data_IF_616673746569
#
_entry.id   IF_616673746569
#
_cell.length_a   1.000
_cell.length_b   1.000
_cell.length_c   1.000
_cell.angle_alpha   90.00
_cell.angle_beta   90.00
_cell.angle_gamma   90.00
#
_symmetry.space_group_name_H-M   'P 1'
#
loop_
_entity.id
_entity.type
_entity.pdbx_description
1 polymer ?
#
# COMPACT_ATOMS: atom_id res chain seq x y z
N UNK A 1 22.43 -22.84 7.59
CA UNK A 1 22.51 -21.35 7.95
C UNK A 1 21.38 -20.59 7.66
N UNK A 2 21.08 -19.57 8.84
CA UNK A 2 19.56 -18.69 9.17
C UNK A 2 19.57 -17.65 7.72
N UNK A 3 18.57 -17.75 6.84
CA UNK A 3 18.50 -16.83 5.57
C UNK A 3 18.55 -15.38 6.53
N UNK A 4 19.29 -14.34 5.75
CA UNK A 4 18.75 -13.26 6.16
C UNK A 4 17.81 -12.54 5.46
N UNK A 5 16.65 -11.44 6.13
CA UNK A 5 15.66 -11.33 5.83
C UNK A 5 15.66 -10.21 6.02
N UNK A 6 15.68 -9.29 4.81
CA UNK A 6 15.64 -7.47 4.16
C UNK A 6 14.59 -7.17 4.57
N UNK A 7 14.30 -5.87 5.15
CA UNK A 7 12.99 -5.29 5.38
C UNK A 7 13.38 -3.62 4.97
N UNK A 8 12.44 -2.93 4.48
CA UNK A 8 12.70 -1.62 3.91
C UNK A 8 11.69 -1.18 3.82
N UNK A 9 11.42 0.21 3.44
CA UNK A 9 10.37 1.18 3.31
C UNK A 9 10.41 2.67 3.86
N UNK A 10 9.08 2.89 4.20
CA UNK A 10 8.67 4.51 4.49
C UNK A 10 7.39 4.33 5.32
N UNK A 11 7.72 4.99 6.57
CA UNK A 11 6.49 5.62 7.07
C UNK A 11 6.03 7.24 6.87
N UNK A 12 4.60 7.31 6.78
CA UNK A 12 4.36 8.37 6.60
C UNK A 12 4.14 8.87 8.70
N UNK A 13 4.70 9.75 9.16
CA UNK A 13 4.59 10.46 10.38
C UNK A 13 4.31 11.77 10.16
N UNK A 14 3.79 12.49 11.41
CA UNK A 14 2.09 11.74 12.19
C UNK A 14 1.24 11.57 10.92
N UNK A 15 0.16 10.22 11.43
CA UNK A 15 -0.56 10.14 10.14
C UNK A 15 -1.14 11.44 9.45
N UNK A 16 -1.72 11.24 7.76
CA UNK A 16 -2.41 12.14 7.19
C UNK A 16 -4.06 12.45 8.13
N UNK A 17 -4.19 14.11 7.99
CA UNK A 17 -5.56 14.35 8.48
C UNK A 17 -6.35 13.93 7.67
N UNK A 18 -7.66 12.93 7.92
CA UNK A 18 -8.30 12.64 6.91
C UNK A 18 -9.57 13.38 6.88
N UNK A 19 -9.69 14.81 7.27
CA UNK A 19 -10.72 15.81 7.70
C UNK A 19 -10.06 17.07 7.07
N UNK A 20 -8.83 17.23 6.50
CA UNK A 20 -8.61 18.12 6.18
C UNK A 20 -8.36 18.02 4.36
N UNK A 21 -9.49 19.16 3.69
CA UNK A 21 -9.71 19.31 2.25
C UNK A 21 -7.98 18.98 1.43
N UNK A 22 -7.32 19.50 1.73
CA UNK A 22 -5.97 19.49 1.58
C UNK A 22 -5.05 18.33 1.36
N UNK A 23 -5.17 18.05 2.28
CA UNK A 23 -4.82 16.64 2.71
C UNK A 23 -5.12 15.38 1.73
N UNK A 24 -6.34 15.69 1.89
CA UNK A 24 -7.18 14.39 0.97
C UNK A 24 -6.77 14.80 -0.58
N UNK A 25 -6.98 15.97 -1.11
CA UNK A 25 -6.54 16.24 -2.61
C UNK A 25 -5.29 15.77 -2.76
N UNK A 26 -4.58 16.38 -1.86
CA UNK A 26 -2.73 16.01 -2.51
C UNK A 26 -2.54 14.82 -1.66
N UNK A 27 -3.73 13.71 -1.16
CA UNK A 27 -3.47 11.94 -1.22
C UNK A 27 -4.03 11.76 -2.32
N UNK A 28 -4.83 12.32 -3.32
CA UNK A 28 -5.53 12.33 -4.39
C UNK A 28 -4.66 12.19 -5.83
N UNK A 29 -3.63 13.50 -5.40
CA UNK A 29 -2.83 13.45 -6.67
C UNK A 29 -1.42 12.86 -6.15
N UNK A 30 -1.53 12.38 -4.96
CA UNK A 30 -0.52 11.03 -4.74
C UNK A 30 -0.95 9.59 -5.10
N UNK A 31 -2.05 9.36 -5.17
CA UNK A 31 -2.12 8.38 -5.93
C UNK A 31 -2.27 8.41 -7.32
N UNK A 32 -3.02 9.53 -7.93
CA UNK A 32 -2.77 9.59 -9.42
C UNK A 32 -1.50 9.64 -10.07
N UNK A 33 -0.41 10.42 -8.92
CA UNK A 33 0.94 10.20 -9.61
C UNK A 33 1.92 8.67 -9.70
N UNK A 34 1.18 7.80 -8.45
CA UNK A 34 1.47 6.69 -8.03
C UNK A 34 1.37 5.63 -9.16
N UNK A 35 -0.05 5.87 -9.87
CA UNK A 35 -0.86 5.41 -10.92
C UNK A 35 0.05 5.70 -12.50
N UNK A 36 0.65 6.47 -12.31
CA UNK A 36 0.98 7.31 -13.73
C UNK A 36 2.40 6.95 -13.70
N UNK A 37 3.14 6.66 -12.55
CA UNK A 37 4.36 6.27 -13.01
C UNK A 37 4.41 4.99 -13.13
N UNK A 38 3.31 3.88 -12.78
CA UNK A 38 3.83 2.18 -12.64
C UNK A 38 2.30 1.62 -13.60
N UNK A 39 1.69 2.64 -14.58
CA UNK A 39 1.00 1.99 -15.24
C UNK A 39 1.53 1.55 -16.32
N UNK A 40 0.95 0.47 -16.87
CA UNK A 40 1.61 -0.71 -17.94
C UNK A 40 2.99 -1.41 -17.31
N UNK A 41 3.66 -0.81 -16.55
CA UNK A 41 4.83 -1.37 -15.78
C UNK A 41 4.79 -2.92 -15.85
N UNK A 42 5.98 -3.92 -15.82
CA UNK A 42 5.70 -5.19 -15.96
C UNK A 42 6.90 -5.52 -15.66
N UNK A 43 7.13 -6.98 -14.85
CA UNK A 43 7.54 -7.32 -13.95
C UNK A 43 8.08 -8.72 -14.05
N UNK A 44 8.64 -9.43 -14.93
CA UNK A 44 8.92 -10.83 -14.81
C UNK A 44 8.70 -11.48 -13.70
N UNK A 45 9.55 -11.49 -12.36
CA UNK A 45 8.78 -11.87 -10.88
C UNK A 45 7.80 -11.50 -10.51
N UNK A 46 6.81 -10.89 -10.80
CA UNK A 46 6.19 -10.11 -10.01
C UNK A 46 5.28 -11.54 -9.72
N UNK A 47 4.32 -11.15 -8.63
CA UNK A 47 3.49 -12.29 -7.97
C UNK A 47 2.44 -12.61 -9.22
N UNK A 48 1.98 -11.88 -10.18
CA UNK A 48 0.99 -12.23 -10.86
C UNK A 48 1.36 -13.03 -12.11
N UNK A 49 0.05 -13.42 -12.73
CA UNK A 49 0.59 -14.01 -13.97
C UNK A 49 0.25 -12.86 -14.98
N UNK A 50 -0.27 -11.75 -14.74
CA UNK A 50 -0.26 -10.88 -15.92
C UNK A 50 1.27 -10.04 -15.60
N UNK A 51 1.86 -10.56 -15.21
CA UNK A 51 3.26 -9.50 -14.32
C UNK A 51 3.09 -8.31 -14.50
N UNK A 52 2.05 -7.35 -14.03
CA UNK A 52 1.95 -6.05 -13.79
C UNK A 52 2.36 -5.95 -12.48
N UNK A 53 2.96 -4.59 -12.25
CA UNK A 53 3.63 -4.62 -10.66
C UNK A 53 2.69 -4.15 -10.00
N UNK A 54 1.81 -3.24 -10.57
CA UNK A 54 0.65 -2.04 -9.92
C UNK A 54 -0.45 -2.55 -10.11
N UNK A 55 -1.57 -2.97 -9.13
CA UNK A 55 -3.03 -3.54 -9.34
C UNK A 55 -3.82 -2.36 -8.78
N UNK A 56 -4.59 -1.44 -9.84
CA UNK A 56 -5.51 -0.44 -8.91
C UNK A 56 -7.45 -1.57 -8.78
N UNK A 57 -8.31 -0.40 -8.03
CA UNK A 57 -9.10 -0.64 -7.77
C UNK A 57 -10.44 -0.52 -9.71
N UNK A 58 -9.51 0.49 -10.11
CA UNK A 58 -10.21 0.82 -11.59
C UNK A 58 -9.05 -0.19 -12.60
N UNK A 59 -7.91 -0.55 -12.73
CA UNK A 59 -7.61 -1.43 -12.94
C UNK A 59 -7.74 -3.12 -12.54
N UNK A 60 -8.75 -3.70 -11.87
CA UNK A 60 -8.44 -4.98 -11.43
C UNK A 60 -7.89 -5.95 -12.75
N UNK A 61 -7.58 -7.41 -11.99
CA UNK A 61 -7.39 -8.55 -12.94
C UNK A 61 -7.52 -9.89 -12.02
N UNK A 62 -8.37 -10.72 -12.82
CA UNK A 62 -8.83 -11.78 -12.70
C UNK A 62 -8.19 -12.39 -11.57
N UNK A 63 -7.22 -12.77 -11.45
CA UNK A 63 -6.65 -13.39 -10.27
C UNK A 63 -5.98 -12.70 -9.22
N UNK A 64 -6.57 -11.35 -9.37
CA UNK A 64 -6.84 -10.46 -7.69
C UNK A 64 -7.15 -11.40 -7.16
N UNK A 65 -7.86 -11.73 -7.28
CA UNK A 65 -8.89 -12.23 -5.72
C UNK A 65 -7.99 -13.37 -5.39
N UNK A 66 -7.43 -14.33 -5.81
CA UNK A 66 -6.68 -15.16 -5.86
C UNK A 66 -5.55 -14.85 -4.56
N UNK A 67 -5.00 -13.85 -5.12
CA UNK A 67 -3.40 -13.35 -4.61
C UNK A 67 -3.91 -12.66 -3.92
N UNK A 68 -5.13 -11.64 -3.69
CA UNK A 68 -5.08 -11.00 -2.69
C UNK A 68 -7.13 -10.54 -2.34
N UNK A 69 -7.73 -11.89 -1.89
CA UNK A 69 -9.10 -11.71 -2.40
C UNK A 69 -9.70 -10.52 -1.54
N UNK A 70 -8.88 -9.63 -0.05
CA UNK A 70 -9.61 -9.04 0.46
C UNK A 70 -9.47 -7.53 0.23
N UNK A 71 -8.39 -7.39 -0.73
CA UNK A 71 -7.95 -6.33 -0.55
C UNK A 71 -7.93 -5.19 -2.31
N UNK A 72 -8.80 -6.17 -3.23
CA UNK A 72 -9.02 -5.62 -4.66
C UNK A 72 -9.61 -4.38 -4.79
N UNK A 73 -10.44 -4.17 -4.01
CA UNK A 73 -11.38 -2.91 -4.35
C UNK A 73 -10.83 -1.92 -3.30
N UNK A 74 -9.72 -2.56 -2.37
CA UNK A 74 -9.97 -1.21 -1.27
C UNK A 74 -7.66 -0.80 -1.54
N UNK A 75 -7.34 -1.13 -2.15
CA UNK A 75 -5.47 -0.61 -2.30
C UNK A 75 -5.19 -1.26 -3.76
N UNK A 76 -4.78 -0.37 -3.79
CA UNK A 76 -3.49 -0.32 -4.69
C UNK A 76 -2.57 -0.95 -3.86
N UNK A 77 -2.34 -1.95 -4.95
CA UNK A 77 -1.74 -3.42 -4.76
C UNK A 77 -0.30 -3.40 -5.38
N UNK A 78 0.74 -3.23 -4.43
CA UNK A 78 2.22 -3.69 -5.88
C UNK A 78 2.40 -5.62 -5.37
N UNK A 79 2.20 -5.58 -6.52
CA UNK A 79 3.20 -7.59 -6.65
C UNK A 79 4.24 -7.57 -6.26
N UNK A 80 4.56 -7.36 -5.33
CA UNK A 80 5.98 -7.69 -4.81
C UNK A 80 5.82 -8.25 -3.47
N UNK A 81 6.92 -9.02 -3.10
CA UNK A 81 6.32 -9.61 -1.84
C UNK A 81 6.37 -9.14 -0.68
N UNK A 82 5.03 -9.66 0.14
CA UNK A 82 4.90 -9.18 1.36
C UNK A 82 3.70 -8.05 0.65
N UNK A 83 3.11 -7.78 -0.35
CA UNK A 83 2.43 -6.99 -1.01
C UNK A 83 1.82 -5.53 -0.09
N UNK A 84 2.63 -4.85 -0.78
CA UNK A 84 2.84 -3.45 -0.18
C UNK A 84 1.59 -3.00 -0.75
N UNK A 85 0.95 -2.01 0.15
CA UNK A 85 -0.57 -1.21 -0.30
C UNK A 85 -0.52 -0.02 0.28
N UNK A 86 -1.34 0.30 -0.73
CA UNK A 86 -1.80 2.03 -0.24
C UNK A 86 -3.30 1.98 -0.23
N UNK A 87 -4.27 2.79 0.19
CA UNK A 87 -5.60 2.47 0.61
C UNK A 87 -6.02 3.43 -0.63
N UNK A 88 -7.18 3.22 -1.07
CA UNK A 88 -7.36 3.65 -2.66
C UNK A 88 -8.17 4.73 -2.52
N UNK A 89 -8.81 5.00 -1.13
CA UNK A 89 -10.17 5.76 -1.16
C UNK A 89 -9.21 6.98 -0.19
N UNK A 90 -9.11 8.33 -0.90
CA UNK A 90 -8.84 9.09 -0.01
C UNK A 90 -9.31 9.28 1.35
N UNK A 91 -10.16 9.60 1.66
CA UNK A 91 -11.38 9.72 2.78
C UNK A 91 -10.65 8.34 4.11
N UNK A 92 -9.62 7.88 3.97
CA UNK A 92 -8.92 6.76 4.41
C UNK A 92 -7.33 6.87 4.62
N UNK A 93 -6.79 8.18 3.94
CA UNK A 93 -5.71 8.65 3.94
C UNK A 93 -4.73 8.44 5.04
N UNK A 94 -5.33 8.59 5.84
CA UNK A 94 -4.93 8.52 7.86
C UNK A 94 -4.52 6.83 8.16
N UNK A 95 -4.97 6.11 7.42
CA UNK A 95 -4.75 4.85 7.53
C UNK A 95 -3.66 4.19 6.79
N UNK A 96 -2.93 5.42 5.63
CA UNK A 96 -1.83 5.11 5.30
C UNK A 96 -0.19 5.36 6.20
N UNK A 97 -0.31 4.29 6.62
CA UNK A 97 0.69 4.28 7.64
C UNK A 97 2.58 4.14 7.26
N UNK A 98 2.35 3.30 5.96
CA UNK A 98 3.76 2.48 6.07
C UNK A 98 3.69 2.15 4.47
N UNK A 99 4.47 2.15 4.04
CA UNK A 99 4.74 1.36 2.62
C UNK A 99 6.34 0.70 2.92
N UNK A 100 5.74 -0.72 2.99
CA UNK A 100 7.22 -1.67 3.38
C UNK A 100 7.20 -2.91 2.96
N UNK A 101 7.95 -3.53 3.14
CA UNK A 101 8.26 -5.09 2.25
C UNK A 101 9.47 -5.43 3.66
N UNK A 102 9.21 -7.12 3.56
CA UNK A 102 9.94 -7.61 4.24
C UNK A 102 9.96 -8.76 3.22
N UNK A 103 11.19 -9.58 2.79
CA UNK A 103 12.02 -10.32 1.71
C UNK A 103 12.71 -10.95 2.71
N UNK A 104 13.05 -12.62 2.17
CA UNK A 104 14.05 -13.12 1.96
C UNK A 104 14.44 -13.31 0.99
N UNK A 105 15.88 -13.31 0.16
CA UNK A 105 16.10 -13.69 -0.81
C UNK A 105 16.19 -15.03 -1.22
N UNK A 106 15.07 -15.34 -2.56
CA UNK A 106 14.12 -16.10 -3.17
C UNK A 106 13.78 -15.60 -4.40
N UNK A 107 13.32 -16.59 -5.04
CA UNK A 107 12.81 -16.55 -6.46
C UNK A 107 12.71 -15.24 -7.12
N UNK A 108 14.11 -14.49 -8.09
CA UNK A 108 13.79 -14.01 -9.08
C UNK A 108 14.01 -12.32 -8.36
N UNK A 109 13.86 -11.70 -6.71
CA UNK A 109 13.78 -10.73 -6.62
C UNK A 109 15.32 -10.27 -5.92
N UNK A 110 16.09 -9.57 -6.30
CA UNK A 110 17.33 -8.71 -6.06
C UNK A 110 16.96 -7.88 -4.77
N UNK A 111 17.67 -7.56 -3.46
CA UNK A 111 17.74 -6.75 -3.04
C UNK A 111 17.51 -5.24 -3.27
N UNK A 112 18.56 -5.49 -4.59
CA UNK A 112 18.26 -3.59 -5.66
C UNK A 112 17.48 -3.67 -6.03
N UNK A 113 16.97 -4.41 -6.53
CA UNK A 113 15.47 -4.78 -7.37
C UNK A 113 14.18 -3.94 -6.38
N UNK A 114 14.51 -4.44 -5.37
CA UNK A 114 13.05 -4.12 -4.33
C UNK A 114 13.53 -2.72 -3.70
N UNK A 115 14.70 -2.49 -3.39
CA UNK A 115 14.97 -1.29 -3.19
C UNK A 115 14.47 0.19 -3.87
N UNK A 116 14.46 -0.43 -5.54
CA UNK A 116 14.86 0.40 -6.23
C UNK A 116 12.90 0.84 -6.37
N UNK A 117 12.35 -0.13 -6.36
CA UNK A 117 10.52 0.20 -6.12
C UNK A 117 10.18 1.19 -4.86
N UNK A 118 10.68 0.19 -3.51
CA UNK A 118 10.40 1.38 -3.07
C UNK A 118 10.89 3.06 -3.09
N UNK A 119 12.06 3.29 -3.44
CA UNK A 119 12.73 4.38 -3.32
C UNK A 119 11.83 5.07 -4.39
N UNK A 120 11.94 4.54 -5.70
CA UNK A 120 10.82 5.07 -7.00
C UNK A 120 8.80 6.05 -5.61
N UNK A 121 8.37 5.25 -5.09
CA UNK A 121 6.94 5.15 -4.33
C UNK A 121 7.84 6.16 -3.44
N UNK A 122 9.26 5.96 -2.85
CA UNK A 122 9.55 6.97 -1.59
C UNK A 122 9.26 8.50 -1.88
N UNK A 123 10.20 8.36 -3.04
CA UNK A 123 10.33 9.64 -3.60
C UNK A 123 8.71 10.76 -4.14
N UNK A 124 8.13 9.62 -4.89
CA UNK A 124 6.60 10.16 -4.74
C UNK A 124 6.20 10.61 -3.82
N UNK A 125 6.20 9.53 -2.43
CA UNK A 125 5.33 10.05 -1.09
C UNK A 125 6.04 11.43 -0.35
N UNK A 126 7.40 11.64 -0.39
CA UNK A 126 8.27 12.84 -0.04
C UNK A 126 7.72 14.07 -0.71
N UNK A 127 7.94 14.35 -2.06
CA UNK A 127 7.10 15.49 -2.56
C UNK A 127 5.43 15.18 -2.78
N UNK A 128 4.69 14.84 -2.45
CA UNK A 128 3.57 14.83 -1.97
C UNK A 128 3.21 15.50 -0.22
N UNK A 129 4.39 14.90 0.83
CA UNK A 129 4.05 14.59 2.06
C UNK A 129 5.35 15.55 2.45
N UNK A 130 6.14 15.70 1.98
CA UNK A 130 7.11 16.19 2.73
C UNK A 130 7.89 15.68 4.45
N UNK A 131 8.23 15.86 5.03
CA UNK A 131 8.95 15.80 6.20
C UNK A 131 8.55 15.02 6.99
N UNK A 132 7.02 14.73 6.53
CA UNK A 132 6.39 13.39 7.59
C UNK A 132 6.77 12.14 7.01
N UNK A 133 7.49 11.99 5.50
CA UNK A 133 8.21 10.65 5.12
C UNK A 133 9.29 10.20 5.48
N UNK A 134 9.43 9.18 6.29
CA UNK A 134 10.53 8.75 6.93
C UNK A 134 10.81 7.50 6.50
N UNK A 135 11.88 7.38 5.60
CA UNK A 135 12.44 6.19 5.01
C UNK A 135 13.34 5.33 6.15
N UNK A 136 13.28 4.11 6.01
CA UNK A 136 14.31 2.98 6.90
C UNK A 136 14.42 1.46 5.92
N UNK A 137 15.41 0.85 6.84
CA UNK A 137 15.70 0.26 6.06
C UNK A 137 16.39 -1.05 7.28
N UNK A 138 16.48 -1.98 7.15
CA UNK A 138 16.98 -3.28 8.00
C UNK A 138 17.39 -4.92 7.63
N UNK A 139 18.23 -5.41 8.20
CA UNK A 139 18.53 -6.60 8.12
C UNK A 139 18.55 -7.42 9.46
N UNK A 140 17.59 -8.70 9.28
CA UNK A 140 17.23 -9.63 9.81
C UNK A 140 17.95 -10.14 10.04
N UNK A 141 18.95 -10.44 11.07
CA UNK A 141 19.79 -11.67 11.01
C UNK A 141 20.82 -11.18 12.18
N UNK A 142 21.13 -10.18 12.39
CA UNK A 142 21.86 -9.58 13.67
C UNK A 142 20.53 -9.42 14.77
N UNK A 143 20.83 -9.98 15.97
CA UNK A 143 20.19 -9.34 16.93
C UNK A 143 20.39 -7.56 17.40
N UNK A 144 19.78 -6.73 17.03
CA UNK A 144 20.13 -5.66 17.09
C UNK A 144 18.75 -4.89 17.16
N UNK A 145 17.92 -4.70 17.81
CA UNK A 145 16.25 -4.29 18.02
C UNK A 145 16.72 -2.98 17.19
N UNK A 146 16.05 -2.52 16.13
CA UNK A 146 15.09 -1.23 15.86
C UNK A 146 14.69 -1.46 15.23
N UNK A 147 12.78 -1.73 15.60
CA UNK A 147 11.88 -1.28 14.69
C UNK A 147 12.59 -0.05 13.73
N UNK A 148 12.42 0.19 12.52
CA UNK A 148 12.97 1.22 11.78
C UNK A 148 11.96 2.42 11.52
N UNK A 149 10.77 2.03 11.19
CA UNK A 149 9.54 2.55 11.09
C UNK A 149 9.05 2.79 12.62
N UNK A 150 7.85 3.78 11.80
CA UNK A 150 7.11 4.46 13.07
C UNK A 150 5.71 3.57 13.78
N UNK A 151 5.44 2.53 12.84
CA UNK A 151 4.46 1.94 12.96
C UNK A 151 4.84 0.22 13.19
N UNK A 152 4.25 -0.49 14.39
CA UNK A 152 4.48 -1.51 14.63
C UNK A 152 3.74 -2.66 12.97
N UNK A 153 3.90 -4.08 12.95
CA UNK A 153 3.58 -4.45 11.67
C UNK A 153 1.74 -4.68 12.15
N UNK A 154 1.47 -4.43 13.61
CA UNK A 154 -0.19 -4.79 14.23
C UNK A 154 -0.72 -3.40 13.76
N UNK A 155 0.17 -2.28 13.93
CA UNK A 155 -0.69 -1.06 13.55
C UNK A 155 -0.75 -0.50 12.03
N UNK A 156 -0.42 -1.27 11.05
CA UNK A 156 -0.60 -1.46 10.01
C UNK A 156 -1.47 -2.39 9.75
N UNK A 157 -1.64 -3.48 10.52
CA UNK A 157 -2.84 -4.55 10.24
C UNK A 157 -3.87 -3.90 10.22
N UNK A 158 -4.01 -3.37 11.64
CA UNK A 158 -5.06 -2.68 12.04
C UNK A 158 -6.06 -1.78 10.84
N UNK A 159 -4.72 -0.96 10.67
CA UNK A 159 -5.47 0.01 9.78
C UNK A 159 -6.03 -0.89 8.29
N UNK A 160 -5.00 -1.50 7.81
CA UNK A 160 -5.58 -2.03 6.48
C UNK A 160 -6.85 -2.85 7.07
N UNK A 161 -7.24 -3.21 8.27
CA UNK A 161 -8.09 -3.62 8.62
C UNK A 161 -9.62 -3.03 8.46
N UNK A 162 -9.46 -1.73 8.92
CA UNK A 162 -10.42 -0.26 9.24
C UNK A 162 -10.64 0.18 7.41
N UNK A 163 -9.72 0.13 6.42
CA UNK A 163 -10.29 0.58 5.50
C UNK A 163 -11.01 -0.38 4.98
N UNK A 164 -10.02 -2.11 4.72
CA UNK A 164 -11.05 -2.59 4.51
C UNK A 164 -13.20 -2.96 5.23
N UNK A 165 -12.79 -2.82 6.10
CA UNK A 165 -14.17 -2.82 6.63
C UNK A 165 -15.27 -1.33 6.26
N UNK A 166 -14.34 -0.34 6.10
CA UNK A 166 -14.89 0.53 5.58
C UNK A 166 -15.99 -0.01 4.64
N UNK A 167 -15.41 -0.13 3.35
CA UNK A 167 -15.71 -0.74 2.03
C UNK A 167 -17.29 -1.85 2.20
N UNK A 168 -16.98 -2.55 2.98
CA UNK A 168 -17.95 -3.76 3.17
C UNK A 168 -19.34 -2.93 4.04
N UNK A 169 -18.84 -1.66 4.50
CA UNK A 169 -19.91 -0.27 5.05
C UNK A 169 -20.87 0.45 3.81
N UNK A 170 -19.92 0.62 2.97
CA UNK A 170 -20.26 1.48 2.04
C UNK A 170 -22.03 0.28 1.62
N UNK A 171 -23.27 0.73 1.75
CA UNK A 171 -24.25 -0.19 0.68
C UNK A 171 -24.33 0.13 -0.57
N UNK A 172 -23.98 -0.48 -1.36
CA UNK A 172 -24.56 -0.17 -2.68
C UNK A 172 -25.71 0.82 -2.80
N UNK A 173 -25.05 2.24 -3.20
CA UNK A 173 -26.08 3.32 -3.32
C UNK A 173 -26.87 3.69 -4.31
N UNK A 174 -27.84 2.37 -4.04
CA UNK A 174 -29.22 2.29 -4.94
C UNK A 174 -29.96 2.89 -3.89
N UNK A 175 -30.03 3.97 -3.98
CA UNK A 175 -31.28 5.26 -3.72
C UNK A 175 -32.01 4.40 -4.47
N UNK A 176 -33.27 3.89 -4.01
CA UNK A 176 -34.26 3.97 -4.88
C UNK A 176 -35.38 5.13 -4.96
N UNK A 177 -35.58 5.27 -6.34
CA UNK A 177 -36.27 6.70 -6.29
C UNK A 177 -37.40 6.41 -5.73
N UNK A 178 -37.77 5.79 -4.27
CA UNK A 178 -38.74 5.59 -3.71
C UNK A 178 -39.10 5.84 -2.23
N UNK A 179 -38.29 6.47 -2.50
CA UNK A 179 -38.69 6.97 -0.85
C UNK A 179 -39.12 6.73 0.49
N UNK A 180 -38.82 5.49 0.79
CA UNK A 180 -39.44 4.62 1.95
C UNK A 180 -37.74 3.73 2.93
N UNK A 181 -38.04 4.32 4.14
CA UNK A 181 -37.06 3.38 4.97
C UNK A 181 -38.07 2.44 5.60
N UNK A 182 -37.51 1.25 5.81
CA UNK A 182 -37.68 0.15 6.69
C UNK A 182 -37.18 -0.15 8.02
N UNK A 183 -37.87 0.41 8.77
CA UNK A 183 -37.53 0.08 10.27
C UNK A 183 -36.50 -1.55 10.80
#
# INVERSE_FOLDING_TARGET
MRALEFDCGFSVYPPLDPNDHNTIDLYKTFLTTVSAKFEGRVEPSALSADKRILITPETPRPDHASISPTNAAAFYCFMLHGLPKIPADAAHCDKFLSFSLSFRHHDGWSKETVEEYISEVYVIAVNHFGDRVRYWHGLYGRRSNKQWGYYTRADIDAAEDLVRKALVRKPDGKERKDGHIIA
#
